data_IF_488639910662
#
_entry.id   IF_488639910662
#
_cell.length_a   1.000
_cell.length_b   1.000
_cell.length_c   1.000
_cell.angle_alpha   90.00
_cell.angle_beta   90.00
_cell.angle_gamma   90.00
#
_symmetry.space_group_name_H-M   'P 1'
#
loop_
_entity.id
_entity.type
_entity.pdbx_description
1 polymer ?
#
# COMPACT_ATOMS: atom_id res chain seq x y z
N UNK A 1 11.62 0.73 -34.01
CA UNK A 1 12.41 0.23 -33.02
C UNK A 1 11.27 0.46 -31.42
N UNK A 2 11.32 -0.60 -30.39
CA UNK A 2 10.78 -0.67 -29.30
C UNK A 2 11.33 0.17 -28.66
N UNK A 3 10.78 1.03 -28.36
CA UNK A 3 11.31 2.23 -27.14
C UNK A 3 11.63 1.32 -25.71
N UNK A 4 13.03 1.40 -25.66
CA UNK A 4 13.50 0.71 -24.21
C UNK A 4 12.84 1.68 -23.09
N UNK A 5 12.03 1.56 -22.83
CA UNK A 5 11.78 2.37 -21.31
C UNK A 5 12.61 2.67 -20.30
N UNK A 6 13.39 2.81 -20.00
CA UNK A 6 14.13 3.22 -18.92
C UNK A 6 13.31 2.69 -17.84
N UNK A 7 13.63 1.65 -16.45
CA UNK A 7 13.61 1.27 -15.09
C UNK A 7 13.65 2.57 -14.01
N UNK A 8 13.08 2.60 -13.27
CA UNK A 8 13.18 3.60 -12.17
C UNK A 8 13.40 2.80 -10.75
N UNK A 9 14.86 2.94 -10.90
CA UNK A 9 15.51 2.11 -9.94
C UNK A 9 14.89 2.67 -8.55
N UNK A 10 14.56 1.43 -7.48
CA UNK A 10 14.06 1.61 -6.01
C UNK A 10 12.29 1.92 -5.80
N UNK A 11 12.05 1.96 -6.90
CA UNK A 11 10.44 2.51 -7.55
C UNK A 11 9.47 1.20 -6.29
N UNK A 12 10.14 0.15 -5.67
CA UNK A 12 9.34 -1.11 -5.07
C UNK A 12 9.69 -0.66 -4.03
N UNK A 13 10.40 -0.22 -3.24
CA UNK A 13 10.21 0.30 -1.77
C UNK A 13 9.79 1.16 -1.38
N UNK A 14 9.27 2.16 -2.22
CA UNK A 14 7.84 2.62 -1.67
C UNK A 14 7.10 2.96 -2.15
N UNK A 15 7.04 1.60 -2.68
CA UNK A 15 5.06 1.76 -3.89
C UNK A 15 4.12 1.26 -2.67
N UNK A 16 2.69 1.39 -2.91
CA UNK A 16 1.69 0.96 -2.35
C UNK A 16 1.64 -0.66 -2.67
N UNK A 17 2.21 -1.35 -3.54
CA UNK A 17 2.16 -3.06 -4.70
C UNK A 17 0.96 -2.83 -4.96
N UNK A 18 0.10 -1.63 -5.28
CA UNK A 18 -0.67 -1.81 -5.93
C UNK A 18 -0.95 -2.13 -7.66
N UNK A 19 -0.38 -2.97 -7.71
CA UNK A 19 0.18 -3.08 -9.02
C UNK A 19 -1.20 -3.00 -10.68
N UNK A 20 -2.18 -3.62 -9.79
CA UNK A 20 -3.56 -3.23 -11.05
C UNK A 20 -3.86 -2.10 -11.28
N UNK A 21 -3.66 -0.57 -10.14
CA UNK A 21 -3.84 0.64 -10.53
C UNK A 21 -2.48 1.17 -10.62
N UNK A 22 -1.12 0.43 -11.08
CA UNK A 22 0.22 1.47 -10.95
C UNK A 22 0.08 2.14 -12.48
N UNK A 23 0.85 3.28 -12.50
CA UNK A 23 0.87 3.71 -14.10
C UNK A 23 2.52 3.71 -14.46
N UNK A 24 3.25 2.86 -13.07
CA UNK A 24 5.00 2.49 -13.74
C UNK A 24 5.12 1.16 -13.74
N UNK A 25 3.95 0.58 -13.85
CA UNK A 25 4.38 -0.99 -14.01
C UNK A 25 5.45 -1.42 -15.33
N UNK A 26 5.26 -0.75 -16.56
CA UNK A 26 6.40 -0.92 -17.39
C UNK A 26 7.67 -0.52 -17.09
N UNK A 27 7.87 0.13 -15.88
CA UNK A 27 9.37 0.87 -15.31
C UNK A 27 9.75 0.37 -14.18
N UNK A 28 9.01 -0.88 -13.64
CA UNK A 28 9.55 -1.34 -12.18
C UNK A 28 9.82 -2.63 -12.24
N UNK A 29 11.20 -2.65 -11.99
CA UNK A 29 11.54 -4.01 -12.51
C UNK A 29 10.99 -4.68 -11.52
N UNK A 30 10.68 -4.53 -10.37
CA UNK A 30 9.61 -5.72 -9.44
C UNK A 30 8.65 -6.38 -10.26
N UNK A 31 7.86 -5.33 -10.56
CA UNK A 31 6.91 -5.40 -11.44
C UNK A 31 6.67 -6.97 -12.80
N UNK A 32 7.92 -6.27 -13.85
CA UNK A 32 8.79 -6.96 -14.98
C UNK A 32 8.86 -8.25 -14.32
N UNK A 33 9.60 -8.72 -12.99
CA UNK A 33 10.18 -9.96 -12.79
C UNK A 33 8.40 -10.58 -12.05
N UNK A 34 7.71 -10.15 -11.49
CA UNK A 34 6.72 -11.10 -10.83
C UNK A 34 5.35 -11.49 -11.70
N UNK A 35 5.30 -10.39 -12.47
CA UNK A 35 4.25 -10.69 -13.56
C UNK A 35 5.10 -10.18 -15.16
N UNK A 36 5.83 -11.55 -15.42
CA UNK A 36 6.73 -11.39 -16.98
C UNK A 36 5.30 -11.18 -18.44
N UNK A 37 4.13 -12.32 -18.17
CA UNK A 37 3.15 -11.97 -18.86
C UNK A 37 1.78 -10.91 -18.72
N UNK A 38 2.50 -10.19 -17.65
CA UNK A 38 1.53 -9.10 -17.20
C UNK A 38 0.81 -9.61 -16.17
N UNK A 39 -0.59 -8.43 -15.45
CA UNK A 39 -1.40 -8.93 -14.45
C UNK A 39 -2.55 -10.03 -14.94
N UNK A 40 -3.04 -10.71 -16.08
CA UNK A 40 -3.49 -11.69 -15.85
C UNK A 40 -3.23 -12.95 -16.49
N UNK A 41 -2.65 -13.62 -14.86
CA UNK A 41 -2.30 -14.99 -15.53
C UNK A 41 -3.18 -15.74 -15.88
N UNK A 42 -2.58 -16.36 -16.48
CA UNK A 42 -3.28 -17.32 -17.37
C UNK A 42 -3.48 -18.89 -16.07
N UNK A 43 -4.61 -19.65 -16.09
CA UNK A 43 -4.78 -20.48 -15.41
C UNK A 43 -3.75 -21.62 -15.33
N UNK A 44 -2.78 -21.82 -14.27
CA UNK A 44 -1.68 -22.72 -14.40
C UNK A 44 -1.37 -24.12 -13.99
N UNK A 45 -1.06 -24.92 -13.93
CA UNK A 45 -1.30 -26.50 -13.51
C UNK A 45 0.34 -26.19 -12.46
N UNK A 46 0.20 -27.34 -11.57
CA UNK A 46 1.33 -27.48 -10.51
C UNK A 46 2.66 -27.75 -11.22
N UNK A 47 3.11 -28.59 -12.59
CA UNK A 47 3.84 -28.49 -12.85
C UNK A 47 4.96 -27.03 -13.04
N UNK A 48 4.03 -26.19 -13.87
CA UNK A 48 4.39 -24.94 -14.20
C UNK A 48 4.40 -23.78 -13.08
N UNK A 49 3.85 -23.81 -11.81
CA UNK A 49 3.74 -23.59 -11.20
C UNK A 49 5.08 -24.27 -10.14
N UNK A 50 5.67 -24.98 -10.13
CA UNK A 50 6.82 -25.67 -9.44
C UNK A 50 8.18 -24.74 -10.32
N UNK A 51 8.05 -25.18 -11.41
CA UNK A 51 9.31 -24.44 -12.46
C UNK A 51 9.13 -23.18 -12.53
N UNK A 52 7.60 -22.95 -12.28
CA UNK A 52 8.38 -21.14 -11.92
C UNK A 52 9.09 -20.90 -10.80
N UNK A 53 8.70 -21.12 -9.43
CA UNK A 53 9.06 -21.34 -8.77
C UNK A 53 11.03 -21.83 -7.57
N UNK A 54 10.97 -23.03 -8.97
CA UNK A 54 12.44 -22.88 -9.27
C UNK A 54 13.35 -21.65 -9.83
N UNK A 55 12.50 -21.25 -10.91
CA UNK A 55 13.34 -20.56 -11.24
C UNK A 55 13.56 -19.27 -10.72
N UNK A 56 12.44 -18.82 -10.35
CA UNK A 56 12.55 -17.46 -8.99
C UNK A 56 13.47 -17.60 -7.91
N UNK A 57 13.73 -19.11 -7.67
CA UNK A 57 14.90 -19.32 -6.77
C UNK A 57 16.16 -19.16 -7.24
N UNK A 58 16.35 -19.71 -8.50
CA UNK A 58 17.86 -19.76 -8.62
C UNK A 58 18.17 -17.74 -9.58
N UNK A 59 17.07 -17.47 -9.78
CA UNK A 59 17.22 -15.98 -10.34
C UNK A 59 17.65 -15.89 -9.02
N UNK A 60 16.68 -15.66 -7.70
CA UNK A 60 17.36 -14.86 -6.31
C UNK A 60 18.62 -15.50 -5.85
N UNK A 61 18.96 -16.18 -5.82
CA UNK A 61 20.28 -17.12 -5.78
C UNK A 61 21.44 -15.80 -6.54
N UNK A 62 21.32 -16.40 -7.98
CA UNK A 62 21.90 -15.14 -9.00
C UNK A 62 22.14 -13.63 -8.39
N UNK A 63 20.99 -13.34 -8.07
CA UNK A 63 20.86 -12.03 -7.53
C UNK A 63 21.79 -11.66 -6.54
N UNK A 64 21.73 -12.56 -5.17
CA UNK A 64 22.45 -12.68 -4.00
C UNK A 64 23.81 -12.57 -4.23
N UNK A 65 24.54 -13.90 -5.02
CA UNK A 65 25.83 -13.73 -5.51
C UNK A 65 26.39 -12.56 -6.11
N UNK A 66 25.28 -11.36 -6.97
CA UNK A 66 26.02 -10.70 -7.92
C UNK A 66 26.01 -9.37 -6.82
N UNK A 67 25.27 -9.56 -6.00
CA UNK A 67 25.11 -8.37 -4.84
C UNK A 67 26.34 -8.62 -3.60
N UNK A 68 26.67 -9.72 -3.49
CA UNK A 68 27.66 -9.94 -2.95
C UNK A 68 29.17 -9.58 -3.75
N UNK A 69 29.19 -9.59 -5.02
CA UNK A 69 30.20 -8.66 -6.02
C UNK A 69 30.19 -7.28 -6.04
N UNK A 70 29.12 -6.60 -6.09
CA UNK A 70 28.97 -5.60 -6.30
C UNK A 70 28.91 -4.64 -5.37
N UNK A 71 29.98 -2.62 -5.47
CA UNK A 71 29.65 -1.89 -4.40
C UNK A 71 28.15 -1.81 -4.11
N UNK A 72 27.66 -2.10 -3.06
CA UNK A 72 26.09 -2.12 -3.02
C UNK A 72 25.73 -0.60 -2.61
N UNK A 73 24.29 -0.29 -3.58
CA UNK A 73 24.01 1.49 -3.47
C UNK A 73 23.25 1.35 -2.03
N UNK A 74 23.39 2.90 -1.50
CA UNK A 74 23.61 2.75 -0.02
C UNK A 74 21.53 2.40 0.21
N UNK A 75 21.37 2.20 -0.68
CA UNK A 75 18.89 1.60 -0.33
C UNK A 75 19.60 -0.05 -0.10
N UNK A 76 20.89 -0.72 -1.15
CA UNK A 76 20.47 -1.77 -0.62
C UNK A 76 21.33 -2.33 0.43
N UNK A 77 22.22 -1.60 0.95
CA UNK A 77 22.65 -1.63 2.24
C UNK A 77 22.15 -1.49 3.47
N UNK A 78 20.77 -0.64 2.80
CA UNK A 78 19.80 -0.63 4.31
C UNK A 78 18.40 -1.64 4.22
N UNK A 79 18.33 -2.34 3.36
CA UNK A 79 17.46 -3.40 3.15
C UNK A 79 18.36 -4.50 3.52
N UNK A 80 19.46 -4.86 3.42
CA UNK A 80 20.42 -6.11 4.12
C UNK A 80 20.54 -5.97 5.40
N UNK A 81 21.02 -4.54 5.83
CA UNK A 81 20.92 -4.11 7.48
C UNK A 81 19.06 -4.41 8.26
N UNK A 82 18.43 -4.28 7.66
CA UNK A 82 17.23 -4.46 8.16
C UNK A 82 16.41 -5.82 8.05
N UNK A 83 16.79 -6.46 7.04
CA UNK A 83 16.76 -8.06 6.84
C UNK A 83 17.35 -8.81 8.31
N UNK A 84 18.86 -8.39 8.06
CA UNK A 84 19.30 -8.68 9.17
C UNK A 84 18.80 -8.69 10.48
N UNK A 85 18.45 -7.67 10.89
CA UNK A 85 17.78 -7.34 12.59
C UNK A 85 16.41 -7.91 12.74
N UNK A 86 15.66 -8.65 11.49
CA UNK A 86 14.73 -8.91 11.58
C UNK A 86 14.79 -10.44 12.08
N UNK A 87 16.32 -11.06 11.24
CA UNK A 87 16.34 -12.39 12.06
C UNK A 87 16.54 -12.76 13.25
N UNK A 88 16.94 -11.61 14.01
CA UNK A 88 17.80 -12.08 15.46
C UNK A 88 16.45 -11.67 16.44
N UNK A 89 15.66 -10.92 16.11
CA UNK A 89 14.14 -11.20 16.98
C UNK A 89 12.97 -11.31 16.48
N UNK A 90 12.73 -12.41 17.22
CA UNK A 90 12.12 -13.41 17.04
C UNK A 90 11.02 -13.28 18.71
N UNK A 91 11.62 -12.97 19.64
CA UNK A 91 11.15 -12.96 21.51
C UNK A 91 11.00 -11.47 21.84
N UNK A 92 9.72 -11.28 22.42
CA UNK A 92 9.14 -10.26 23.36
C UNK A 92 9.18 -8.81 22.76
N UNK A 93 8.91 -8.37 21.61
CA UNK A 93 9.09 -6.94 21.10
C UNK A 93 7.59 -6.71 21.99
N UNK A 94 7.88 -5.55 22.99
CA UNK A 94 6.88 -4.60 23.74
C UNK A 94 5.86 -4.18 22.84
N UNK A 95 4.89 -4.30 22.30
CA UNK A 95 3.62 -3.88 21.98
C UNK A 95 3.56 -2.17 21.58
N UNK A 96 4.09 -1.92 20.38
CA UNK A 96 3.84 -0.33 20.38
C UNK A 96 2.70 0.20 20.40
N UNK A 97 2.51 1.13 21.12
CA UNK A 97 1.12 1.82 21.27
C UNK A 97 0.39 2.11 19.75
N UNK A 98 1.59 2.62 18.63
CA UNK A 98 0.96 2.80 17.53
C UNK A 98 0.57 1.01 16.73
N UNK A 99 1.36 0.37 17.18
CA UNK A 99 1.18 -1.17 16.42
C UNK A 99 -0.76 -1.49 16.74
N UNK A 100 -0.79 -1.04 18.12
CA UNK A 100 -2.34 -0.94 18.81
C UNK A 100 -3.06 -0.16 18.03
N UNK A 101 -3.06 0.65 17.84
CA UNK A 101 -3.72 1.83 16.68
C UNK A 101 -4.00 1.20 15.45
N UNK A 102 -3.03 0.31 15.03
CA UNK A 102 -3.45 0.13 13.52
C UNK A 102 -3.82 -1.20 13.43
N UNK A 103 -4.08 -2.12 14.55
CA UNK A 103 -4.76 -3.32 14.96
C UNK A 103 -5.64 -3.32 14.89
N UNK A 104 -6.66 -1.74 15.74
CA UNK A 104 -7.50 -1.14 15.74
C UNK A 104 -8.34 -0.61 14.62
N UNK A 105 -7.97 -0.11 13.68
CA UNK A 105 -8.11 0.43 12.67
C UNK A 105 -8.45 -0.36 11.15
N UNK A 106 -7.59 -1.57 11.21
CA UNK A 106 -7.75 -2.60 10.48
C UNK A 106 -9.12 -3.28 10.98
N UNK A 107 -8.87 -3.64 12.52
CA UNK A 107 -10.56 -4.75 12.91
C UNK A 107 -12.03 -3.63 12.17
N UNK A 108 -11.81 -2.65 12.69
CA UNK A 108 -12.95 -1.50 12.77
C UNK A 108 -13.45 -1.38 11.79
N UNK A 109 -12.04 -0.96 10.41
CA UNK A 109 -12.95 -1.13 9.08
C UNK A 109 -13.24 -2.27 8.00
N UNK A 110 -12.82 -3.78 8.81
CA UNK A 110 -13.02 -5.11 8.24
C UNK A 110 -14.47 -4.91 8.50
N UNK A 111 -14.87 -4.71 9.89
CA UNK A 111 -16.32 -5.15 10.22
C UNK A 111 -17.17 -3.98 9.92
N UNK A 112 -16.76 -2.59 9.05
CA UNK A 112 -17.28 -2.01 8.67
C UNK A 112 -17.70 -2.12 7.47
N UNK A 113 -16.85 -2.92 6.24
CA UNK A 113 -17.23 -2.74 5.19
C UNK A 113 -17.66 -4.03 5.16
N UNK A 114 -18.04 -5.17 6.14
CA UNK A 114 -18.77 -6.58 6.31
C UNK A 114 -19.99 -6.15 5.97
N UNK A 115 -20.44 -5.12 7.17
CA UNK A 115 -21.94 -4.27 7.63
C UNK A 115 -22.36 -3.70 6.54
N UNK A 116 -21.38 -3.01 5.92
CA UNK A 116 -22.06 -2.10 4.40
C UNK A 116 -21.53 -2.64 2.87
N UNK A 117 -21.34 -3.67 3.25
CA UNK A 117 -20.68 -4.58 1.67
C UNK A 117 -21.95 -4.45 0.66
N UNK A 118 -23.18 -4.32 0.73
CA UNK A 118 -24.46 -3.91 -0.53
C UNK A 118 -24.21 -2.33 -0.49
N UNK A 119 -23.32 -1.79 0.25
CA UNK A 119 -23.46 -0.57 0.01
C UNK A 119 -23.28 0.22 -1.78
N UNK A 120 -22.58 -0.13 -2.06
CA UNK A 120 -22.25 0.27 -3.46
C UNK A 120 -23.65 -0.70 -4.61
N UNK A 121 -24.13 -1.55 -4.52
CA UNK A 121 -25.25 -2.27 -4.85
C UNK A 121 -26.67 -1.24 -5.13
N UNK A 122 -26.97 -1.17 -3.74
CA UNK A 122 -27.55 -0.16 -3.34
C UNK A 122 -27.52 1.30 -3.95
N UNK A 123 -26.14 1.64 -3.83
CA UNK A 123 -25.56 2.96 -4.92
C UNK A 123 -26.52 2.63 -5.98
N UNK A 124 -25.89 1.69 -6.85
CA UNK A 124 -26.20 1.36 -8.04
C UNK A 124 -28.21 1.16 -8.37
N UNK A 125 -28.41 0.74 -7.51
CA UNK A 125 -30.20 0.31 -7.55
C UNK A 125 -30.67 2.15 -7.01
N UNK A 126 -30.45 3.10 -6.64
CA UNK A 126 -30.84 3.77 -5.99
C UNK A 126 -30.99 5.18 -7.37
N UNK A 127 -29.26 4.83 -7.70
CA UNK A 127 -29.17 5.84 -9.00
C UNK A 127 -29.66 5.64 -10.31
N UNK A 128 -29.85 4.18 -10.75
CA UNK A 128 -30.85 3.77 -11.63
C UNK A 128 -32.26 4.58 -11.76
N UNK A 129 -32.38 4.45 -10.50
CA UNK A 129 -34.13 4.78 -10.17
C UNK A 129 -34.27 6.16 -9.96
N UNK A 130 -32.96 7.45 -9.85
CA UNK A 130 -33.18 8.46 -10.20
C UNK A 130 -32.90 8.87 -11.51
N UNK A 131 -32.23 8.21 -12.00
CA UNK A 131 -32.03 8.67 -14.09
C UNK A 131 -33.47 7.89 -14.86
N UNK A 132 -33.95 6.66 -14.14
CA UNK A 132 -35.48 6.60 -14.54
C UNK A 132 -36.28 7.96 -14.35
N UNK A 133 -36.60 8.80 -13.10
CA UNK A 133 -37.25 9.14 -12.91
C UNK A 133 -36.54 11.02 -13.91
N UNK A 134 -35.55 10.81 -14.88
CA UNK A 134 -35.31 12.41 -15.38
C UNK A 134 -34.61 13.27 -14.09
N UNK A 135 -34.32 12.74 -13.13
CA UNK A 135 -33.32 13.82 -12.28
C UNK A 135 -31.76 13.86 -12.12
N UNK A 136 -31.10 12.85 -12.64
CA UNK A 136 -30.04 12.73 -13.27
C UNK A 136 -29.49 12.45 -14.60
N UNK A 137 -28.88 12.77 -15.02
CA UNK A 137 -27.95 12.20 -16.73
C UNK A 137 -27.25 10.96 -16.37
N UNK A 138 -27.28 10.17 -17.31
CA UNK A 138 -26.37 8.90 -17.02
C UNK A 138 -25.06 8.90 -16.94
N UNK A 139 -24.57 10.11 -17.64
CA UNK A 139 -23.04 10.36 -17.56
C UNK A 139 -22.47 10.69 -15.92
N UNK A 140 -23.53 11.86 -15.41
CA UNK A 140 -23.68 11.73 -14.03
C UNK A 140 -23.47 10.86 -12.96
N UNK A 141 -24.07 9.77 -13.15
CA UNK A 141 -24.54 8.33 -12.28
C UNK A 141 -23.26 7.60 -12.66
N UNK A 142 -22.70 7.50 -14.04
CA UNK A 142 -21.62 6.67 -14.14
C UNK A 142 -20.14 7.27 -12.97
N UNK A 143 -19.77 8.79 -13.40
CA UNK A 143 -19.26 9.42 -12.79
C UNK A 143 -19.41 9.05 -11.10
N UNK A 144 -20.32 9.13 -10.54
CA UNK A 144 -20.41 8.96 -9.45
C UNK A 144 -20.37 7.38 -8.88
N UNK A 145 -20.56 6.53 -9.76
CA UNK A 145 -20.64 5.39 -8.97
C UNK A 145 -18.97 4.90 -9.21
N UNK A 146 -18.13 5.29 -9.79
CA UNK A 146 -16.49 5.33 -10.64
C UNK A 146 -16.37 5.52 -9.28
N UNK A 147 -16.67 7.23 -8.82
CA UNK A 147 -16.11 7.84 -7.49
C UNK A 147 -16.30 6.51 -6.26
N UNK A 148 -17.49 6.15 -6.09
CA UNK A 148 -17.76 5.62 -4.88
C UNK A 148 -17.05 4.42 -4.98
N UNK A 149 -17.10 3.29 -6.34
CA UNK A 149 -16.49 2.50 -6.09
C UNK A 149 -14.49 2.45 -6.25
N UNK A 150 -14.26 3.35 -6.67
CA UNK A 150 -12.60 3.74 -6.56
C UNK A 150 -12.51 4.33 -4.65
N UNK A 151 -13.19 4.74 -4.34
CA UNK A 151 -13.09 5.14 -2.91
C UNK A 151 -13.36 3.40 -1.90
N UNK A 152 -14.30 2.92 -2.50
CA UNK A 152 -14.54 1.50 -2.20
C UNK A 152 -13.00 0.68 -1.81
N UNK A 153 -12.77 0.70 -3.22
CA UNK A 153 -11.55 0.13 -3.59
C UNK A 153 -9.99 0.33 -2.76
N UNK A 154 -9.99 1.99 -2.59
CA UNK A 154 -9.14 2.23 -2.10
C UNK A 154 -9.61 2.18 -0.50
N UNK A 155 -10.18 1.77 0.46
CA UNK A 155 -10.32 2.05 1.77
C UNK A 155 -10.18 0.39 2.00
N UNK A 156 -10.26 -0.37 1.03
CA UNK A 156 -10.60 -2.25 1.33
C UNK A 156 -8.78 -2.62 0.82
N UNK A 157 -8.12 -1.63 0.10
CA UNK A 157 -6.49 -1.61 0.30
C UNK A 157 -6.00 -1.58 0.95
N UNK A 158 -5.56 -0.27 1.37
CA UNK A 158 -5.04 0.41 2.57
C UNK A 158 -5.37 0.51 3.93
N UNK A 159 -6.45 -0.34 4.29
CA UNK A 159 -7.32 -1.27 5.83
C UNK A 159 -6.12 -1.78 5.86
N UNK A 160 -5.38 -2.51 5.10
CA UNK A 160 -4.87 -3.70 5.03
C UNK A 160 -3.17 -3.25 5.19
N UNK A 161 -3.07 -2.40 3.78
CA UNK A 161 -1.77 -2.04 3.97
C UNK A 161 -0.80 -1.42 4.59
N UNK A 162 -1.81 -0.05 5.84
CA UNK A 162 -1.46 0.64 6.57
C UNK A 162 -0.80 -0.15 7.79
N UNK A 163 -1.29 -1.15 8.66
CA UNK A 163 -0.79 -1.63 9.71
C UNK A 163 0.79 -2.32 9.08
N UNK A 164 0.50 -3.05 8.17
CA UNK A 164 2.15 -3.71 7.84
C UNK A 164 3.04 -2.82 7.27
N UNK A 165 3.15 -1.59 7.12
CA UNK A 165 3.59 -1.02 6.15
C UNK A 165 4.17 -0.10 7.45
N UNK A 166 3.11 0.27 8.44
CA UNK A 166 3.77 0.82 10.16
C UNK A 166 4.86 0.12 10.85
N UNK A 167 3.95 -1.11 10.82
CA UNK A 167 5.42 -1.96 11.52
C UNK A 167 6.61 -2.42 10.64
N UNK A 168 6.83 -1.82 9.48
CA UNK A 168 7.77 -2.06 8.40
C UNK A 168 8.48 -0.99 9.06
N UNK A 169 8.07 0.14 9.04
CA UNK A 169 8.66 1.46 9.41
C UNK A 169 9.34 1.52 10.68
N UNK A 170 8.57 0.80 11.33
CA UNK A 170 9.21 1.04 13.05
C UNK A 170 10.23 -0.11 13.28
N UNK A 171 10.60 -1.15 12.49
CA UNK A 171 11.84 -1.71 12.23
C UNK A 171 12.80 -0.54 12.57
N UNK A 172 13.17 0.39 12.37
CA UNK A 172 14.11 1.18 12.82
C UNK A 172 14.29 1.34 14.37
N UNK A 173 13.33 1.41 15.08
CA UNK A 173 13.70 1.14 16.49
C UNK A 173 14.22 -0.28 17.28
N UNK A 174 14.74 -1.06 16.02
CA UNK A 174 14.92 -2.45 16.65
C UNK A 174 16.58 -2.64 17.22
N UNK A 175 16.65 -1.11 18.11
CA UNK A 175 18.13 -1.58 18.41
C UNK A 175 19.33 -0.84 18.03
N UNK A 176 19.02 -0.44 16.29
CA UNK A 176 19.52 0.13 15.39
C UNK A 176 20.26 1.18 15.98
N UNK A 177 21.76 1.98 16.34
CA UNK A 177 22.21 3.23 15.72
C UNK A 177 22.20 3.52 14.55
N UNK A 178 20.65 4.10 13.57
CA UNK A 178 20.44 4.23 12.14
C UNK A 178 21.34 5.43 11.90
N UNK A 179 22.04 5.24 10.84
CA UNK A 179 23.13 6.37 10.15
C UNK A 179 22.23 6.87 8.98
N UNK A 180 22.80 8.16 8.36
CA UNK A 180 21.72 8.64 7.75
C UNK A 180 21.38 7.81 6.44
N UNK A 181 21.62 6.68 5.63
CA UNK A 181 21.30 6.11 5.09
C UNK A 181 19.66 5.45 4.98
N UNK A 182 19.86 4.73 6.29
CA UNK A 182 19.22 3.78 7.01
C UNK A 182 18.11 5.13 7.71
N UNK A 183 18.20 5.90 8.13
CA UNK A 183 17.37 7.04 8.41
C UNK A 183 16.27 7.54 7.15
N UNK A 184 17.27 7.71 6.36
CA UNK A 184 16.49 7.89 4.95
C UNK A 184 15.27 6.95 4.23
N UNK A 185 16.23 6.16 4.25
CA UNK A 185 15.30 4.56 3.63
C UNK A 185 14.00 4.26 4.70
N UNK A 186 13.87 4.42 5.98
CA UNK A 186 13.10 4.30 6.53
C UNK A 186 11.87 5.85 7.01
N UNK A 187 12.39 6.81 6.65
CA UNK A 187 11.56 8.02 6.39
C UNK A 187 10.97 7.67 4.89
N UNK A 188 11.11 6.80 3.44
CA UNK A 188 10.66 6.67 2.62
C UNK A 188 9.70 5.36 3.23
N UNK A 189 10.02 4.68 3.85
CA UNK A 189 8.99 3.74 4.35
C UNK A 189 7.51 4.48 5.23
N UNK A 190 7.57 5.16 6.28
CA UNK A 190 6.77 6.14 6.22
C UNK A 190 6.03 7.21 5.71
N UNK A 191 7.16 7.64 5.00
CA UNK A 191 6.23 8.82 3.68
C UNK A 191 5.06 7.61 2.83
N UNK A 192 5.42 6.47 2.92
CA UNK A 192 4.38 5.92 2.03
C UNK A 192 3.17 5.56 2.70
N UNK A 193 3.35 5.19 4.53
CA UNK A 193 2.31 4.93 5.52
C UNK A 193 1.47 6.31 5.33
N UNK A 194 1.76 7.66 5.36
CA UNK A 194 1.47 8.85 5.34
C UNK A 194 0.40 9.04 4.16
N UNK A 195 0.94 8.79 2.70
CA UNK A 195 0.15 9.08 1.40
C UNK A 195 -1.17 8.22 1.66
N UNK A 196 -0.57 6.52 1.89
CA UNK A 196 -1.95 5.97 1.97
C UNK A 196 -2.80 6.00 3.23
N UNK A 197 -2.35 6.85 4.41
CA UNK A 197 -3.42 7.49 5.11
C UNK A 197 -4.30 8.28 4.49
N UNK A 198 -3.55 9.49 4.01
CA UNK A 198 -4.21 10.43 2.71
C UNK A 198 -5.15 10.26 2.08
N UNK A 199 -4.91 9.21 1.27
CA UNK A 199 -5.86 8.18 0.43
C UNK A 199 -7.01 7.52 0.76
N UNK A 200 -7.01 7.25 2.26
CA UNK A 200 -7.85 6.47 3.25
C UNK A 200 -8.80 7.78 3.72
N UNK A 201 -8.39 8.51 3.83
CA UNK A 201 -9.17 10.04 4.77
C UNK A 201 -9.85 10.35 3.44
N UNK A 202 -9.28 10.64 2.36
CA UNK A 202 -10.08 11.11 1.14
C UNK A 202 -11.09 10.14 0.55
N UNK A 203 -10.60 8.66 0.59
CA UNK A 203 -12.05 7.72 0.24
C UNK A 203 -13.26 8.09 1.25
N UNK A 204 -13.05 8.04 2.62
CA UNK A 204 -14.06 8.24 3.68
C UNK A 204 -14.48 9.24 3.42
N UNK A 205 -13.89 10.46 3.24
CA UNK A 205 -14.58 11.78 2.76
C UNK A 205 -15.57 12.16 1.63
N UNK A 206 -14.98 11.35 0.61
CA UNK A 206 -15.62 10.51 -0.37
C UNK A 206 -17.50 9.53 -0.21
N UNK A 207 -17.14 8.95 0.70
CA UNK A 207 -18.21 8.46 0.88
C UNK A 207 -19.19 9.30 1.73
N UNK A 208 -18.47 10.16 2.86
CA UNK A 208 -19.30 10.99 3.44
C UNK A 208 -20.04 11.64 3.31
N UNK A 209 -19.89 12.15 1.54
CA UNK A 209 -20.58 13.66 1.38
C UNK A 209 -21.58 12.88 0.21
N UNK A 210 -21.92 11.66 -0.20
CA UNK A 210 -22.42 10.56 -0.85
C UNK A 210 -23.46 10.19 0.43
N UNK A 211 -22.97 9.81 1.39
CA UNK A 211 -23.57 9.23 2.77
C UNK A 211 -23.49 9.88 4.04
N UNK A 212 -24.43 10.89 4.50
CA UNK A 212 -24.11 11.40 5.02
C UNK A 212 -24.84 10.62 6.63
N UNK A 213 -25.42 10.15 6.44
CA UNK A 213 -26.46 9.03 7.58
C UNK A 213 -25.04 8.03 7.96
N UNK A 214 -24.37 7.92 7.59
CA UNK A 214 -22.89 6.88 7.66
C UNK A 214 -21.92 7.73 8.98
N UNK A 215 -22.22 8.88 9.06
CA UNK A 215 -20.96 9.58 9.92
C UNK A 215 -20.69 9.01 11.35
N UNK A 216 -21.37 8.81 12.28
CA UNK A 216 -21.37 8.29 13.33
C UNK A 216 -20.48 6.82 13.45
N UNK A 217 -20.94 6.20 12.39
CA UNK A 217 -20.49 4.66 11.93
C UNK A 217 -18.94 5.16 11.68
N UNK A 218 -18.57 5.97 11.15
CA UNK A 218 -17.49 6.18 10.39
C UNK A 218 -16.10 7.10 11.15
N UNK A 219 -16.63 7.91 12.15
CA UNK A 219 -16.19 8.58 13.37
C UNK A 219 -14.90 8.32 13.92
N UNK A 220 -14.84 7.03 14.48
CA UNK A 220 -14.34 6.16 15.15
C UNK A 220 -12.78 5.97 13.96
N UNK A 221 -13.07 5.47 13.04
CA UNK A 221 -12.48 5.46 11.84
C UNK A 221 -11.17 6.46 11.49
N UNK A 222 -11.75 7.30 11.48
CA UNK A 222 -11.11 8.54 11.09
C UNK A 222 -10.54 9.11 12.12
N UNK A 223 -10.97 9.35 13.38
CA UNK A 223 -9.95 9.43 14.62
C UNK A 223 -8.83 8.27 14.84
N UNK A 224 -9.04 7.53 14.30
CA UNK A 224 -8.07 6.39 14.43
C UNK A 224 -6.70 6.68 13.55
N UNK A 225 -7.02 7.00 12.22
CA UNK A 225 -6.37 7.58 10.72
C UNK A 225 -5.48 8.75 11.11
N UNK A 226 -6.43 9.74 12.27
CA UNK A 226 -5.48 10.72 12.91
C UNK A 226 -4.23 10.80 13.52
N UNK A 227 -4.94 9.77 14.58
CA UNK A 227 -3.77 9.18 15.38
C UNK A 227 -2.50 8.58 15.11
N UNK A 228 -3.05 7.73 14.06
CA UNK A 228 -1.39 6.92 13.69
C UNK A 228 -0.94 8.32 12.70
N UNK A 229 -1.55 8.88 11.91
CA UNK A 229 -0.56 9.87 11.00
C UNK A 229 -0.03 10.83 12.09
N UNK A 230 -0.54 11.87 12.81
CA UNK A 230 0.06 11.98 13.83
C UNK A 230 1.81 11.61 14.53
N UNK A 231 1.18 10.50 15.06
CA UNK A 231 2.30 9.58 15.49
C UNK A 231 3.50 9.21 14.58
N UNK A 232 2.72 9.40 13.29
CA UNK A 232 3.97 8.81 12.20
C UNK A 232 4.77 9.72 12.31
N UNK A 233 4.06 10.79 11.96
CA UNK A 233 4.69 12.53 11.67
C UNK A 233 5.67 12.91 12.50
N UNK A 234 5.37 12.29 14.22
CA UNK A 234 6.07 12.63 15.50
C UNK A 234 7.52 11.66 15.04
N UNK A 235 7.29 10.42 14.67
CA UNK A 235 7.96 9.26 14.94
C UNK A 235 9.16 9.27 13.79
N UNK A 236 8.78 9.95 12.72
CA UNK A 236 9.46 10.48 11.27
C UNK A 236 8.96 11.73 10.88
N UNK A 237 9.43 12.73 11.80
CA UNK A 237 9.33 14.41 11.28
C UNK A 237 10.47 14.50 9.79
N UNK A 238 11.02 13.70 8.90
CA UNK A 238 11.42 14.33 7.81
C UNK A 238 10.85 13.48 6.66
N UNK A 239 9.72 12.66 7.17
CA UNK A 239 9.12 11.45 6.34
C UNK A 239 8.37 11.86 5.17
N UNK A 240 7.64 13.17 5.47
CA UNK A 240 6.85 14.06 4.33
C UNK A 240 7.71 14.86 3.48
N UNK A 241 9.13 14.62 3.95
CA UNK A 241 9.77 15.81 2.95
C UNK A 241 10.43 14.67 2.11
N UNK A 242 10.49 13.52 2.28
CA UNK A 242 11.06 12.39 1.42
C UNK A 242 10.79 11.97 -0.03
N UNK A 243 11.29 12.12 -1.07
CA UNK A 243 10.80 11.71 -2.66
C UNK A 243 10.93 10.57 -3.04
N UNK A 244 9.98 9.33 -2.66
CA UNK A 244 9.86 8.55 -2.99
C UNK A 244 10.10 8.33 -4.93
N UNK A 245 11.27 7.60 -5.12
CA UNK A 245 11.74 7.69 -6.74
C UNK A 245 10.75 6.99 -7.55
N UNK A 246 10.33 8.22 -8.58
CA UNK A 246 8.94 8.30 -9.81
C UNK A 246 8.09 8.07 -8.90
N UNK A 247 7.34 8.42 -7.72
CA UNK A 247 6.10 8.24 -7.71
C UNK A 247 5.61 9.48 -6.78
N UNK A 248 6.68 10.57 -6.63
CA UNK A 248 6.47 12.01 -5.83
C UNK A 248 7.38 12.82 -7.08
#
# INVERSE_FOLDING_TARGET
MKEEVALIPGIYNYCDSWCERCPFTKRCQNFALQYPDGLKQPNMDAETLVKRLMETLELTKSYVDKARQQRLLPEHRAVEQETKAVTFQTEGSVRNPLTALCDEYLRQTAEWLKQEKDLLEQAGHQQAFETNLGLRTEAEVTLLLKTLKDAWETLKWYRTLIPVKVVSALQINNGMTPDAVLRAYFNGKAKLVLVSIDYSLKAWHTLLENYPEKTDDVLDMLILLDRIRRQMETTFPEARHFRRPGLD
#
